data_IF_038319925664
#
_entry.id   IF_038319925664
#
_cell.length_a   1.000
_cell.length_b   1.000
_cell.length_c   1.000
_cell.angle_alpha   90.00
_cell.angle_beta   90.00
_cell.angle_gamma   90.00
#
_symmetry.space_group_name_H-M   'P 1'
#
loop_
_entity.id
_entity.type
_entity.pdbx_description
1 polymer ?
#
# COMPACT_ATOMS: atom_id res chain seq x y z
N UNK A 1 -9.04 -3.99 -18.98
CA UNK A 1 -8.18 -3.59 -18.71
C UNK A 1 -6.64 -3.37 -17.57
N UNK A 2 -5.64 -2.89 -17.36
CA UNK A 2 -5.74 -2.18 -16.20
C UNK A 2 -4.96 -0.73 -16.32
N UNK A 3 -5.16 -0.51 -14.94
CA UNK A 3 -4.50 1.22 -15.26
C UNK A 3 -4.28 1.10 -13.91
N UNK A 4 -3.01 1.86 -13.91
CA UNK A 4 -1.88 1.80 -13.11
C UNK A 4 -1.63 3.04 -12.57
N UNK A 5 -0.80 3.56 -11.12
CA UNK A 5 -0.76 4.73 -11.21
C UNK A 5 0.59 4.58 -9.92
N UNK A 6 1.35 5.47 -10.66
CA UNK A 6 3.24 5.39 -9.63
C UNK A 6 3.46 6.17 -8.57
N UNK A 7 3.75 6.00 -7.59
CA UNK A 7 3.73 6.81 -6.38
C UNK A 7 4.98 6.60 -6.06
N UNK A 8 5.86 8.15 -5.37
CA UNK A 8 6.97 8.23 -4.40
C UNK A 8 6.45 8.71 -3.68
N UNK A 9 6.55 8.18 -1.98
CA UNK A 9 5.97 8.95 -0.96
C UNK A 9 7.53 8.92 -0.20
N UNK A 10 7.13 9.97 0.57
CA UNK A 10 8.15 9.91 1.75
C UNK A 10 7.82 11.05 3.15
N UNK A 11 7.90 10.55 4.38
CA UNK A 11 7.66 10.70 5.52
C UNK A 11 8.17 12.52 5.62
N UNK A 12 7.12 13.68 6.02
CA UNK A 12 7.15 15.29 6.00
C UNK A 12 8.73 15.06 6.98
N UNK A 13 8.74 14.15 8.29
CA UNK A 13 9.52 14.16 8.66
C UNK A 13 11.43 13.90 8.79
N UNK A 14 11.57 12.97 7.54
CA UNK A 14 12.43 12.48 7.20
C UNK A 14 12.56 12.23 5.73
N UNK A 15 12.86 13.21 4.88
CA UNK A 15 12.74 13.22 3.18
C UNK A 15 13.50 12.12 2.41
N UNK A 16 14.64 11.74 3.16
CA UNK A 16 15.78 10.72 2.79
C UNK A 16 15.22 9.43 2.81
N UNK A 17 14.07 9.06 3.13
CA UNK A 17 13.14 7.92 3.73
C UNK A 17 12.17 7.75 2.49
N UNK A 18 12.03 6.97 1.49
CA UNK A 18 10.65 7.04 0.81
C UNK A 18 10.54 5.29 0.35
N UNK A 19 8.79 5.46 -0.25
CA UNK A 19 8.23 4.52 -0.55
C UNK A 19 8.09 4.64 -2.06
N UNK A 20 8.38 3.94 -3.32
CA UNK A 20 8.18 3.68 -4.08
C UNK A 20 7.38 2.84 -4.81
N UNK A 21 6.26 3.06 -4.89
CA UNK A 21 5.30 1.46 -5.83
C UNK A 21 3.91 1.96 -6.57
N UNK A 22 3.24 0.87 -7.04
CA UNK A 22 2.57 1.20 -7.99
C UNK A 22 0.91 0.41 -7.17
N UNK A 23 0.14 1.34 -7.70
CA UNK A 23 -1.64 1.15 -7.38
C UNK A 23 -2.29 0.64 -8.70
N UNK A 24 -2.37 -0.54 -8.73
CA UNK A 24 -3.41 -1.14 -9.90
C UNK A 24 -4.87 -1.66 -9.73
N UNK A 25 -5.72 -1.02 -10.80
CA UNK A 25 -6.90 -1.17 -10.73
C UNK A 25 -7.04 -2.48 -12.06
N UNK A 26 -7.62 -3.51 -11.92
CA UNK A 26 -8.48 -3.97 -13.04
C UNK A 26 -9.91 -4.33 -13.61
N UNK A 27 -10.17 -3.62 -14.33
CA UNK A 27 -11.40 -3.34 -14.99
C UNK A 27 -12.30 -4.61 -14.77
N UNK A 28 -11.59 -6.14 -15.11
CA UNK A 28 -12.20 -7.23 -14.64
C UNK A 28 -12.64 -7.76 -13.31
N UNK A 29 -12.21 -7.10 -12.43
CA UNK A 29 -12.06 -7.42 -11.11
C UNK A 29 -12.41 -5.99 -10.30
N UNK A 30 -13.36 -5.33 -10.33
CA UNK A 30 -13.56 -4.05 -9.95
C UNK A 30 -12.94 -3.66 -8.17
N UNK A 31 -13.00 -4.80 -7.60
CA UNK A 31 -12.85 -5.12 -5.93
C UNK A 31 -11.70 -5.38 -5.71
N UNK A 32 -11.01 -5.49 -6.55
CA UNK A 32 -9.30 -5.69 -6.25
C UNK A 32 -8.22 -4.43 -7.13
N UNK A 33 -8.03 -3.98 -5.39
CA UNK A 33 -6.90 -2.97 -5.92
C UNK A 33 -5.58 -3.95 -5.51
N UNK A 34 -4.86 -3.94 -6.54
CA UNK A 34 -2.82 -4.28 -6.02
C UNK A 34 -2.09 -2.84 -5.85
N UNK A 35 -1.43 -3.36 -4.72
CA UNK A 35 0.04 -2.51 -4.48
C UNK A 35 0.95 -3.22 -4.29
N UNK A 36 1.93 -2.75 -5.24
CA UNK A 36 3.26 -3.30 -5.82
C UNK A 36 4.50 -2.36 -5.10
N UNK A 37 5.26 -3.09 -4.04
CA UNK A 37 6.00 -1.92 -3.74
C UNK A 37 7.58 -2.13 -4.52
N UNK A 38 8.13 -1.37 -4.88
CA UNK A 38 9.49 -1.83 -5.83
C UNK A 38 10.74 -1.42 -4.42
N UNK A 39 11.32 -0.26 -4.23
CA UNK A 39 12.38 0.37 -3.61
C UNK A 39 11.10 0.84 -2.30
N UNK A 40 12.24 0.50 -1.74
CA UNK A 40 11.38 0.84 -0.08
C UNK A 40 13.31 1.79 0.95
N UNK A 41 13.08 2.71 0.80
CA UNK A 41 14.29 3.22 1.62
C UNK A 41 13.86 3.50 3.12
N UNK A 42 13.32 2.71 4.09
CA UNK A 42 13.92 2.90 5.22
C UNK A 42 13.15 1.84 6.12
N UNK A 43 13.25 1.25 7.30
CA UNK A 43 12.11 0.56 8.05
C UNK A 43 12.00 1.47 9.02
N UNK A 44 11.16 2.71 8.37
CA UNK A 44 10.49 3.99 9.47
C UNK A 44 9.54 3.00 9.98
N UNK A 45 9.73 2.84 11.44
CA UNK A 45 8.69 2.53 12.29
C UNK A 45 7.34 3.44 12.89
N UNK A 46 6.38 4.47 11.49
CA UNK A 46 6.17 5.54 11.97
C UNK A 46 5.10 5.63 10.44
N UNK A 47 5.11 4.52 9.47
CA UNK A 47 4.13 4.82 8.42
C UNK A 47 2.74 3.58 8.62
N UNK A 48 1.81 4.06 8.09
CA UNK A 48 0.53 3.29 8.02
C UNK A 48 0.76 2.82 6.34
N UNK A 49 0.74 1.79 5.99
CA UNK A 49 1.03 1.01 4.82
C UNK A 49 -0.21 0.20 4.57
N UNK A 50 -0.91 0.51 3.39
CA UNK A 50 -2.66 0.18 2.71
C UNK A 50 -3.42 1.25 2.52
N UNK A 51 -4.49 1.30 2.93
CA UNK A 51 -5.45 1.98 2.70
C UNK A 51 -5.89 2.24 4.27
N UNK A 52 -5.61 3.73 4.22
CA UNK A 52 -5.79 4.08 5.86
C UNK A 52 -7.60 4.78 6.02
N UNK A 53 -7.81 4.35 6.93
CA UNK A 53 -9.38 4.28 7.59
C UNK A 53 -9.99 5.60 6.86
N UNK A 54 -11.17 5.61 6.06
CA UNK A 54 -11.97 6.39 6.17
C UNK A 54 -13.73 6.57 7.11
N UNK A 55 -14.01 7.57 7.70
CA UNK A 55 -14.88 7.50 8.55
C UNK A 55 -15.77 6.92 8.46
N UNK A 56 -16.53 6.65 6.87
CA UNK A 56 -17.86 6.11 6.45
C UNK A 56 -17.92 4.90 5.75
N UNK A 57 -16.67 4.08 6.23
CA UNK A 57 -16.39 2.36 5.16
C UNK A 57 -15.09 2.00 5.34
N UNK A 58 -15.23 0.34 4.50
CA UNK A 58 -13.82 -0.49 5.37
C UNK A 58 -12.63 0.33 5.24
N UNK A 59 -11.76 -0.01 6.26
CA UNK A 59 -10.47 0.35 6.43
C UNK A 59 -9.75 -0.93 6.42
N UNK A 60 -8.45 -1.31 4.81
CA UNK A 60 -7.95 -1.90 4.65
C UNK A 60 -6.25 -1.87 4.85
N UNK A 61 -6.12 -1.77 6.25
CA UNK A 61 -4.82 -1.60 6.79
C UNK A 61 -3.87 -2.75 6.74
N UNK A 62 -2.75 -2.84 6.16
CA UNK A 62 -1.67 -3.84 6.43
C UNK A 62 -0.60 -3.55 7.50
N UNK A 63 -0.54 -2.45 7.81
CA UNK A 63 0.09 -2.10 8.92
C UNK A 63 0.26 -0.96 9.26
N UNK A 64 0.28 -0.50 10.31
CA UNK A 64 0.57 0.73 11.06
C UNK A 64 1.71 1.27 12.04
N UNK A 65 2.60 2.29 12.07
CA UNK A 65 3.98 1.69 12.68
C UNK A 65 4.85 0.88 12.94
N UNK A 66 4.97 0.06 12.31
CA UNK A 66 5.36 -1.32 12.00
C UNK A 66 6.99 -0.85 10.94
N UNK A 67 7.86 -1.17 11.55
CA UNK A 67 9.76 -0.74 10.72
C UNK A 67 9.57 -1.97 10.18
N UNK A 68 9.73 -1.98 8.86
CA UNK A 68 10.31 -3.36 7.77
C UNK A 68 8.81 -3.93 7.33
N UNK A 69 7.97 -3.55 7.71
CA UNK A 69 6.41 -3.93 7.30
C UNK A 69 6.51 -4.69 6.03
N UNK A 70 7.14 -3.56 5.39
CA UNK A 70 7.36 -4.22 3.79
C UNK A 70 8.77 -4.28 3.17
N UNK A 71 9.16 -5.15 2.38
CA UNK A 71 10.35 -5.42 1.51
C UNK A 71 9.65 -5.48 0.24
N UNK A 72 11.24 -4.95 -0.07
CA UNK A 72 11.09 -4.85 -2.12
C UNK A 72 10.58 -6.17 -2.35
N UNK A 73 9.66 -5.46 -3.74
CA UNK A 73 8.95 -6.39 -4.30
C UNK A 73 7.78 -7.29 -3.40
N UNK A 74 7.30 -6.65 -2.75
CA UNK A 74 5.57 -7.12 -1.79
C UNK A 74 4.80 -6.93 -2.76
N UNK A 75 3.75 -7.27 -2.91
CA UNK A 75 2.54 -7.13 -3.58
C UNK A 75 1.52 -7.14 -2.55
N UNK A 76 0.81 -6.46 -2.23
CA UNK A 76 -0.29 -6.46 -1.21
C UNK A 76 -1.78 -6.51 -2.28
N UNK A 77 -2.44 -7.44 -1.86
CA UNK A 77 -4.16 -7.30 -2.69
C UNK A 77 -4.98 -6.72 -2.03
N UNK A 78 -5.93 -5.58 -1.99
CA UNK A 78 -6.96 -5.59 -1.02
C UNK A 78 -8.37 -5.87 -1.65
N UNK A 79 -9.26 -6.79 -0.92
CA UNK A 79 -10.64 -7.06 -1.89
C UNK A 79 -11.30 -6.09 -0.89
N UNK A 80 -11.90 -4.94 -1.75
CA UNK A 80 -12.75 -3.66 -1.03
C UNK A 80 -13.91 -4.47 -0.62
N UNK A 81 -14.62 -5.21 -1.22
CA UNK A 81 -16.13 -5.95 -0.79
C UNK A 81 -15.71 -6.74 0.75
N UNK A 82 -14.99 -7.19 0.67
CA UNK A 82 -14.72 -7.98 2.29
C UNK A 82 -13.82 -7.25 2.84
N UNK A 83 -13.12 -6.22 2.77
CA UNK A 83 -12.20 -5.47 3.95
C UNK A 83 -11.22 -6.39 4.08
N UNK A 84 -10.76 -7.35 3.19
CA UNK A 84 -9.59 -8.23 3.56
C UNK A 84 -8.53 -7.88 2.68
N UNK A 85 -6.95 -8.35 3.25
CA UNK A 85 -6.10 -8.13 2.47
C UNK A 85 -5.42 -9.57 1.66
N UNK A 86 -4.17 -9.59 0.84
CA UNK A 86 -3.24 -10.79 1.27
C UNK A 86 -1.97 -10.20 0.68
N UNK A 87 -0.81 -10.58 1.29
CA UNK A 87 0.61 -11.00 0.96
C UNK A 87 1.19 -11.52 -0.02
N UNK A 88 1.64 -10.97 -1.23
CA UNK A 88 2.83 -11.74 -2.01
C UNK A 88 4.06 -11.50 -1.92
#
# INVERSE_FOLDING_TARGET
>A
RITGFEYYASPISIPAQYYHFQILFYENLPNIVKYVYFEIYAGSSSATIGVQQSSSGPSITYSVNQAYAISYNTTLIFDTNSGTYTRL
#
